data_IF_190997992202
#
_entry.id   IF_190997992202
#
_cell.length_a   1.000
_cell.length_b   1.000
_cell.length_c   1.000
_cell.angle_alpha   90.00
_cell.angle_beta   90.00
_cell.angle_gamma   90.00
#
_symmetry.space_group_name_H-M   'P 1'
#
loop_
_entity.id
_entity.type
_entity.pdbx_description
1 polymer ?
#
# COMPACT_ATOMS: atom_id res chain seq x y z
N UNK A 1 -13.20 0.74 28.08
CA UNK A 1 -12.92 1.95 26.95
C UNK A 1 -12.92 1.66 25.94
N UNK A 2 -14.71 1.61 24.83
CA UNK A 2 -14.67 1.74 23.89
C UNK A 2 -13.98 2.65 22.65
N UNK A 3 -12.71 2.25 22.25
CA UNK A 3 -12.27 3.08 21.23
C UNK A 3 -13.02 2.99 20.50
N UNK A 4 -13.30 4.78 19.72
CA UNK A 4 -14.12 4.99 18.77
C UNK A 4 -13.61 4.32 17.62
N UNK A 5 -14.09 3.55 16.40
CA UNK A 5 -13.61 2.87 15.32
C UNK A 5 -13.52 3.85 14.41
N UNK A 6 -11.92 4.29 13.88
CA UNK A 6 -11.66 5.28 13.04
C UNK A 6 -12.43 5.09 11.25
N UNK A 7 -13.03 6.25 10.39
CA UNK A 7 -13.67 5.95 9.30
C UNK A 7 -13.29 4.99 8.70
N UNK A 8 -14.19 4.42 7.63
CA UNK A 8 -14.06 3.18 7.20
C UNK A 8 -12.85 3.95 5.60
N UNK A 9 -11.96 2.77 5.10
CA UNK A 9 -11.09 3.40 4.09
C UNK A 9 -11.99 3.16 2.53
N UNK A 10 -11.81 4.19 1.68
CA UNK A 10 -12.44 4.59 0.62
C UNK A 10 -11.34 3.89 -0.74
N UNK A 11 -12.36 3.71 -1.39
CA UNK A 11 -11.33 3.27 -3.04
C UNK A 11 -10.35 4.31 -3.42
N UNK A 12 -10.63 5.47 -3.46
CA UNK A 12 -9.21 6.79 -3.76
C UNK A 12 -8.13 6.39 -2.91
N UNK A 13 -8.83 6.51 -1.36
CA UNK A 13 -7.70 6.67 -0.28
C UNK A 13 -6.61 5.46 0.02
N UNK A 14 -7.26 4.16 -1.00
CA UNK A 14 -6.55 3.06 -1.35
C UNK A 14 -5.38 3.54 -2.36
N UNK A 15 -6.09 4.07 -3.24
CA UNK A 15 -5.25 4.66 -4.11
C UNK A 15 -3.76 5.81 -3.71
N UNK A 16 -4.37 6.52 -3.53
CA UNK A 16 -3.31 7.25 -2.64
C UNK A 16 -2.62 6.96 -1.77
N UNK A 17 -2.85 5.90 -0.78
CA UNK A 17 -1.49 5.23 -0.23
C UNK A 17 -1.04 4.29 -0.63
N UNK A 18 -1.43 3.61 -1.83
CA UNK A 18 -0.27 2.91 -2.73
C UNK A 18 0.54 3.91 -3.49
N UNK A 19 -0.21 5.38 -3.98
CA UNK A 19 1.30 6.14 -4.47
C UNK A 19 2.15 6.32 -3.27
N UNK A 20 1.84 7.20 -2.45
CA UNK A 20 2.39 7.26 -1.17
C UNK A 20 3.71 6.45 -0.77
N UNK A 21 3.10 5.17 -0.97
CA UNK A 21 4.04 4.17 -0.49
C UNK A 21 5.17 4.17 -1.41
N UNK A 22 4.77 3.98 -2.90
CA UNK A 22 5.67 3.80 -3.85
C UNK A 22 6.68 5.15 -3.53
N UNK A 23 6.14 6.06 -3.89
CA UNK A 23 6.95 7.38 -3.84
C UNK A 23 7.97 6.94 -2.56
N UNK A 24 7.64 7.08 -1.46
CA UNK A 24 8.47 6.93 -0.50
C UNK A 24 9.79 5.72 -0.37
N UNK A 25 9.03 4.26 -0.87
CA UNK A 25 9.58 3.17 -0.99
C UNK A 25 11.03 2.75 -2.13
N UNK A 26 10.80 3.98 -2.96
CA UNK A 26 11.50 4.30 -4.33
C UNK A 26 11.99 5.43 -4.24
N UNK A 27 12.13 6.26 -3.28
CA UNK A 27 13.61 6.99 -3.10
C UNK A 27 14.58 7.12 -2.70
N UNK A 28 15.32 7.15 -3.49
CA UNK A 28 16.83 6.44 -3.90
C UNK A 28 17.71 7.51 -2.96
N UNK A 29 17.57 8.43 -2.48
CA UNK A 29 17.82 9.37 -1.26
C UNK A 29 18.32 8.84 -0.30
N UNK A 30 16.93 8.09 0.09
CA UNK A 30 16.44 7.54 1.55
C UNK A 30 16.31 6.12 1.44
N UNK A 31 16.20 5.23 0.70
CA UNK A 31 15.39 3.95 0.52
C UNK A 31 16.40 3.17 1.24
N UNK A 32 17.74 3.33 1.51
CA UNK A 32 18.54 2.66 2.22
C UNK A 32 18.78 2.50 3.67
N UNK A 33 18.41 1.85 4.54
CA UNK A 33 18.59 2.02 5.83
C UNK A 33 17.95 2.37 6.87
N UNK A 34 16.50 3.00 6.32
CA UNK A 34 15.05 3.44 6.84
C UNK A 34 14.80 2.20 7.87
N UNK A 35 14.39 3.14 8.90
CA UNK A 35 13.74 2.13 10.39
C UNK A 35 12.33 1.75 9.83
N UNK A 36 11.86 1.07 9.79
CA UNK A 36 10.38 0.70 9.50
C UNK A 36 9.23 1.36 9.83
N UNK A 37 9.66 1.56 11.75
CA UNK A 37 8.52 2.61 11.68
C UNK A 37 8.76 3.87 10.96
N UNK A 38 9.69 4.86 10.75
CA UNK A 38 10.22 5.92 9.59
C UNK A 38 9.34 5.65 8.58
N UNK A 39 9.95 4.92 8.13
CA UNK A 39 9.27 3.77 6.14
C UNK A 39 7.52 4.84 6.50
N UNK A 40 6.72 4.25 7.49
CA UNK A 40 5.42 4.37 7.51
C UNK A 40 4.81 6.24 7.85
N UNK A 41 6.09 6.56 9.01
CA UNK A 41 5.65 7.67 9.41
C UNK A 41 5.54 8.97 8.04
N UNK A 42 6.74 8.40 7.18
CA UNK A 42 7.10 9.23 5.62
C UNK A 42 5.78 9.18 4.72
N UNK A 43 5.31 7.67 4.67
CA UNK A 43 4.31 6.97 4.33
C UNK A 43 3.09 7.94 4.30
N UNK A 44 2.76 7.92 5.85
CA UNK A 44 1.30 8.88 6.19
C UNK A 44 1.96 10.34 6.10
N UNK A 45 2.36 10.63 5.79
CA UNK A 45 3.21 12.15 5.76
C UNK A 45 2.66 12.66 4.12
N UNK A 46 3.09 11.87 3.46
CA UNK A 46 3.33 12.03 1.77
C UNK A 46 1.67 11.94 1.27
N UNK A 47 0.77 10.69 2.44
CA UNK A 47 -0.75 10.63 2.03
C UNK A 47 -1.37 11.40 2.48
N UNK A 48 -0.86 12.17 3.60
CA UNK A 48 -1.79 13.58 4.31
C UNK A 48 -1.63 14.47 2.60
N UNK A 49 -0.77 14.83 2.39
CA UNK A 49 -0.52 15.93 0.59
C UNK A 49 -1.49 15.41 0.13
N UNK A 50 -2.27 14.36 -0.39
CA UNK A 50 -3.15 14.24 -1.06
C UNK A 50 -4.33 14.06 -0.72
N UNK A 51 -4.61 13.37 0.88
CA UNK A 51 -5.91 13.49 1.05
C UNK A 51 -5.66 14.04 2.73
N UNK A 52 -5.55 16.39 2.46
CA UNK A 52 -5.61 16.74 4.05
C UNK A 52 -6.73 16.28 4.94
N UNK A 53 -8.09 16.13 4.50
CA UNK A 53 -9.22 15.96 5.03
C UNK A 53 -9.19 14.56 5.63
N UNK A 54 -8.44 13.21 5.67
CA UNK A 54 -8.46 12.10 6.33
C UNK A 54 -6.56 12.07 6.81
N UNK A 55 -6.65 12.02 8.15
CA UNK A 55 -5.84 12.24 8.95
C UNK A 55 -5.71 10.11 9.26
N UNK A 56 -4.37 10.18 9.10
CA UNK A 56 -4.60 8.33 9.34
C UNK A 56 -3.26 7.98 10.33
N UNK A 57 -3.04 7.60 10.91
CA UNK A 57 -1.57 7.02 11.36
C UNK A 57 -0.78 5.83 10.97
N UNK A 58 0.71 6.60 11.31
CA UNK A 58 1.60 5.10 9.97
C UNK A 58 0.73 3.60 10.47
N UNK A 59 0.56 3.44 11.64
CA UNK A 59 0.25 2.13 12.13
C UNK A 59 -1.19 1.86 11.02
N UNK A 60 -1.94 3.01 10.83
CA UNK A 60 -3.50 2.32 10.24
C UNK A 60 -2.92 2.23 8.33
N UNK A 61 -1.85 3.19 8.50
CA UNK A 61 -1.50 2.85 6.83
C UNK A 61 -1.16 1.22 6.47
N UNK A 62 -0.11 1.09 7.43
CA UNK A 62 0.77 -0.16 7.15
C UNK A 62 -0.36 -1.44 7.11
N UNK A 63 -1.38 -1.40 8.83
CA UNK A 63 -2.35 -2.49 8.46
C UNK A 63 -2.73 -2.23 7.29
N UNK A 64 -3.37 -1.46 6.78
CA UNK A 64 -4.13 -0.93 5.25
C UNK A 64 -3.56 -1.77 4.17
N UNK A 65 -2.42 -1.40 3.97
CA UNK A 65 -1.13 -1.51 3.40
C UNK A 65 -0.93 -3.08 2.77
N UNK A 66 -0.84 -3.89 3.77
CA UNK A 66 -0.39 -4.84 4.09
C UNK A 66 -2.07 -5.93 3.37
N UNK A 67 -2.99 -5.43 3.58
CA UNK A 67 -4.29 -6.34 3.10
C UNK A 67 -4.07 -5.94 1.62
N UNK A 68 -3.78 -4.32 1.28
CA UNK A 68 -3.79 -4.11 -0.55
C UNK A 68 -2.69 -5.29 -1.10
N UNK A 69 -1.36 -5.53 -0.76
CA UNK A 69 -0.03 -6.24 -0.88
C UNK A 69 -0.97 -7.76 -1.19
N UNK A 70 -1.81 -8.59 0.04
CA UNK A 70 -2.03 -9.49 0.56
C UNK A 70 -3.00 -9.97 -1.10
N UNK A 71 -3.83 -8.38 -1.94
CA UNK A 71 -4.82 -8.62 -2.90
C UNK A 71 -4.22 -9.11 -4.40
N UNK A 72 -2.91 -7.63 -4.21
CA UNK A 72 -2.27 -7.53 -5.19
C UNK A 72 -1.32 -8.87 -5.36
N UNK A 73 -0.73 -9.58 -4.46
CA UNK A 73 -0.02 -11.07 -4.93
C UNK A 73 -1.25 -12.35 -5.12
N UNK A 74 -2.04 -12.58 -4.73
CA UNK A 74 -3.47 -13.34 -5.13
C UNK A 74 -3.58 -12.97 -6.48
N UNK A 75 -3.59 -11.80 -6.69
CA UNK A 75 -4.04 -11.51 -8.38
C UNK A 75 -3.23 -11.77 -9.04
N UNK A 76 -1.75 -11.85 -8.64
CA UNK A 76 -0.33 -11.48 -9.13
C UNK A 76 0.05 -13.47 -9.23
N UNK A 77 -0.47 -14.18 -8.83
CA UNK A 77 -0.51 -15.64 -8.41
C UNK A 77 -1.11 -16.04 -9.36
N UNK A 78 -2.78 -15.88 -9.46
CA UNK A 78 -3.46 -16.03 -10.39
C UNK A 78 -3.17 -15.82 -12.18
N UNK A 79 -2.88 -14.48 -12.53
CA UNK A 79 -2.11 -14.23 -13.51
C UNK A 79 -1.11 -15.08 -13.57
N UNK A 80 -0.10 -14.76 -13.07
CA UNK A 80 1.15 -15.95 -13.78
C UNK A 80 0.84 -17.38 -13.90
N UNK A 81 -0.21 -18.19 -13.32
CA UNK A 81 -0.65 -19.14 -14.07
C UNK A 81 -1.72 -19.35 -15.28
N UNK A 82 -2.65 -18.50 -15.47
CA UNK A 82 -2.86 -18.11 -16.46
C UNK A 82 -1.90 -17.93 -18.00
N UNK A 83 -1.13 -16.71 -17.79
CA UNK A 83 -0.18 -17.22 -18.62
C UNK A 83 0.88 -18.33 -19.01
N UNK A 84 0.96 -18.71 -18.15
CA UNK A 84 1.91 -20.43 -18.40
C UNK A 84 1.03 -21.26 -19.07
N UNK A 85 0.06 -21.37 -18.92
CA UNK A 85 -1.28 -21.92 -19.33
C UNK A 85 -1.57 -21.78 -21.17
N UNK A 86 -1.02 -20.38 -21.27
CA UNK A 86 -1.23 -19.79 -22.84
C UNK A 86 0.07 -20.15 -23.57
N UNK A 87 1.04 -20.38 -23.04
CA UNK A 87 2.21 -20.83 -23.21
C UNK A 87 2.63 -21.75 -23.31
N UNK A 88 1.58 -23.22 -22.66
CA UNK A 88 1.28 -24.20 -22.94
C UNK A 88 0.39 -24.96 -23.73
N UNK A 89 -0.27 -23.88 -24.49
CA UNK A 89 -1.15 -24.41 -25.24
C UNK A 89 -1.26 -23.66 -26.67
N UNK A 90 0.17 -23.52 -27.17
CA UNK A 90 0.69 -23.19 -28.23
C UNK A 90 -0.29 -22.89 -29.28
N UNK A 91 -0.17 -21.58 -30.17
CA UNK A 91 -0.95 -21.09 -30.82
C UNK A 91 0.36 -20.27 -31.79
#
# INVERSE_FOLDING_TARGET
MTGKRGPNWRPNEDEILCRAWVSISEDGAVGTNQKYTRLWERVAAEHQKWDPTTIRTAIAMESRMRIICYHCNAWKGVLQRAQRHQCDVGL
#
